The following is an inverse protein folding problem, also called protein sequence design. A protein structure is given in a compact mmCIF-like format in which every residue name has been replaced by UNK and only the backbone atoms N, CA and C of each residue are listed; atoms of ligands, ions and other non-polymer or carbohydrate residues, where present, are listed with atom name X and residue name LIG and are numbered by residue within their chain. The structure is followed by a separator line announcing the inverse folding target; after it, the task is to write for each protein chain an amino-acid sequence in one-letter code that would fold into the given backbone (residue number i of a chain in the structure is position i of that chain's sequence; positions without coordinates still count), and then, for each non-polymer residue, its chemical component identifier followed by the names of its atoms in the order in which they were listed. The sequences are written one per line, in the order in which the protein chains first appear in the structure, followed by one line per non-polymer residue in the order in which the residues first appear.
data_IF_315217158655
#
_entry.id   IF_315217158655
#
_cell.length_a   1.000
_cell.length_b   1.000
_cell.length_c   1.000
_cell.angle_alpha   90.00
_cell.angle_beta   90.00
_cell.angle_gamma   90.00
#
_symmetry.space_group_name_H-M   'P 1'
#
loop_
_entity.id
_entity.type
_entity.pdbx_description
1 polymer ?
#
# COMPACT_ATOMS: atom_id res chain seq x y z
N UNK A 1 19.78 -38.32 -18.27
CA UNK A 1 21.08 -38.26 -17.29
C UNK A 1 21.08 -37.29 -16.47
N UNK A 2 21.23 -38.22 -15.44
CA UNK A 2 20.89 -37.20 -14.35
C UNK A 2 22.03 -36.39 -13.64
N UNK A 3 21.70 -34.91 -13.68
CA UNK A 3 22.22 -33.58 -13.41
C UNK A 3 23.35 -33.97 -12.46
N UNK A 4 25.00 -33.88 -12.19
CA UNK A 4 25.59 -34.47 -11.66
C UNK A 4 25.25 -33.00 -10.86
N UNK A 5 25.25 -33.36 -8.79
CA UNK A 5 25.22 -32.28 -8.36
C UNK A 5 26.16 -31.28 -7.82
N UNK A 6 26.60 -29.96 -8.23
CA UNK A 6 27.40 -28.84 -8.05
C UNK A 6 28.19 -29.66 -6.44
N UNK A 7 29.47 -29.61 -6.97
CA UNK A 7 30.39 -29.66 -5.38
C UNK A 7 30.23 -28.94 -4.80
N UNK A 8 29.98 -29.01 -3.30
CA UNK A 8 29.66 -28.10 -2.18
C UNK A 8 31.01 -27.59 -1.18
N UNK A 9 31.62 -27.27 -2.21
CA UNK A 9 32.94 -26.81 -1.52
C UNK A 9 33.25 -25.00 -1.73
N UNK A 10 32.61 -24.63 -2.51
CA UNK A 10 32.63 -23.03 -2.06
C UNK A 10 31.03 -22.43 -2.31
N UNK A 11 30.26 -22.73 -1.13
CA UNK A 11 29.00 -22.17 -1.64
C UNK A 11 29.50 -20.68 -0.74
N UNK A 12 29.20 -19.62 -1.13
CA UNK A 12 29.50 -17.85 -0.77
C UNK A 12 29.12 -17.91 0.17
N UNK A 13 29.75 -17.80 1.46
CA UNK A 13 29.01 -17.29 2.64
C UNK A 13 27.79 -16.87 2.84
N UNK A 14 27.62 -15.69 1.75
CA UNK A 14 25.80 -15.22 2.15
C UNK A 14 24.93 -16.29 1.03
N UNK A 15 25.49 -17.07 0.71
CA UNK A 15 24.54 -17.89 -0.03
C UNK A 15 24.35 -19.40 0.82
N UNK A 16 25.31 -19.40 1.78
CA UNK A 16 25.12 -20.63 2.79
C UNK A 16 24.22 -19.79 4.26
N UNK A 17 24.30 -18.26 4.46
CA UNK A 17 23.45 -18.03 4.60
C UNK A 17 21.44 -17.74 4.15
N UNK A 18 22.07 -18.04 3.00
CA UNK A 18 20.42 -18.42 2.63
C UNK A 18 19.68 -19.70 3.22
N UNK A 19 20.65 -20.90 2.90
CA UNK A 19 20.31 -22.20 3.61
C UNK A 19 20.17 -22.33 4.98
N UNK A 20 20.85 -21.17 6.03
CA UNK A 20 20.68 -21.52 7.01
C UNK A 20 19.14 -21.13 7.83
N UNK A 21 18.21 -20.00 6.55
CA UNK A 21 16.91 -19.66 7.72
C UNK A 21 16.17 -21.30 7.00
N UNK A 22 15.38 -21.42 7.87
CA UNK A 22 14.87 -22.53 7.80
C UNK A 22 12.83 -22.41 7.33
N UNK A 23 12.11 -22.92 7.14
CA UNK A 23 10.43 -23.02 6.72
C UNK A 23 9.86 -22.17 8.20
N UNK A 24 10.26 -23.16 9.65
CA UNK A 24 10.00 -22.82 10.84
C UNK A 24 10.43 -21.28 10.91
N UNK A 25 11.61 -20.66 10.96
CA UNK A 25 12.11 -19.26 10.94
C UNK A 25 10.97 -18.05 10.12
N UNK A 26 10.64 -18.66 8.91
CA UNK A 26 9.73 -17.94 7.77
C UNK A 26 8.03 -17.57 8.01
N UNK A 27 8.13 -18.86 8.88
CA UNK A 27 6.55 -19.21 9.48
C UNK A 27 6.39 -18.15 10.82
N UNK A 28 7.94 -18.59 11.80
CA UNK A 28 7.38 -17.89 13.22
C UNK A 28 7.49 -16.19 12.99
N UNK A 29 8.39 -16.15 12.11
CA UNK A 29 8.30 -14.56 11.84
C UNK A 29 7.26 -13.77 11.05
N UNK A 30 7.00 -14.73 10.15
CA UNK A 30 5.16 -13.81 9.46
C UNK A 30 4.16 -14.10 10.60
N UNK A 31 4.04 -15.36 11.32
CA UNK A 31 3.05 -15.20 11.79
C UNK A 31 2.97 -14.27 13.51
N UNK A 32 4.18 -13.79 13.58
CA UNK A 32 4.26 -12.45 14.37
C UNK A 32 4.12 -11.55 13.72
N UNK A 33 4.43 -11.76 12.42
CA UNK A 33 4.54 -10.05 12.08
C UNK A 33 2.84 -9.55 11.43
N UNK A 34 1.90 -11.02 11.29
CA UNK A 34 0.60 -10.61 11.10
C UNK A 34 -0.01 -11.12 11.88
N UNK A 35 0.28 -11.01 13.25
CA UNK A 35 -0.63 -11.45 14.58
C UNK A 35 -1.48 -10.10 14.98
N UNK A 36 -3.07 -10.38 15.63
CA UNK A 36 -3.15 -9.84 15.88
C UNK A 36 -2.88 -8.56 16.80
N UNK A 37 -1.55 -8.62 17.66
CA UNK A 37 -0.61 -7.44 18.48
C UNK A 37 -0.57 -6.47 17.31
N UNK A 38 0.15 -7.05 16.12
CA UNK A 38 1.06 -6.17 15.04
C UNK A 38 -0.21 -5.30 14.71
N UNK A 39 -1.40 -5.78 14.65
CA UNK A 39 -3.00 -4.70 14.02
C UNK A 39 -3.08 -4.21 12.77
N UNK A 40 -1.90 -4.41 12.18
CA UNK A 40 -1.67 -3.69 10.44
C UNK A 40 -0.40 -3.23 10.65
N UNK A 41 -0.03 -2.80 9.70
CA UNK A 41 1.61 -1.95 9.34
C UNK A 41 1.15 -0.53 8.75
N UNK A 42 0.18 0.43 9.37
CA UNK A 42 -0.09 1.85 9.19
C UNK A 42 1.39 2.53 9.83
N UNK A 43 1.81 2.91 9.31
CA UNK A 43 3.05 4.16 9.67
C UNK A 43 2.27 5.12 10.93
N UNK A 44 2.99 4.41 11.93
CA UNK A 44 2.62 5.34 13.55
C UNK A 44 1.68 4.86 14.21
N UNK A 45 0.83 3.96 13.47
CA UNK A 45 0.38 3.08 14.36
C UNK A 45 0.71 2.33 15.66
N UNK A 46 0.35 1.71 16.93
CA UNK A 46 1.05 1.25 17.84
C UNK A 46 1.05 -0.27 17.80
N UNK A 47 0.37 -1.06 16.70
CA UNK A 47 0.92 -1.95 15.82
C UNK A 47 1.83 -2.29 14.95
N UNK A 48 2.30 -0.96 13.93
CA UNK A 48 3.59 -0.64 13.35
C UNK A 48 4.89 -0.71 14.42
N UNK A 49 4.47 0.29 15.42
CA UNK A 49 5.89 -0.03 16.12
C UNK A 49 6.43 -1.29 16.74
N UNK A 50 5.19 -1.98 16.92
CA UNK A 50 5.52 -3.73 17.34
C UNK A 50 6.29 -4.38 16.55
N UNK A 51 5.79 -4.37 15.24
CA UNK A 51 6.66 -5.64 14.61
C UNK A 51 7.64 -4.58 13.80
N UNK A 52 8.18 -3.15 14.11
CA UNK A 52 9.52 -2.24 13.97
C UNK A 52 10.34 -2.87 15.09
N UNK A 53 9.96 -3.42 16.61
CA UNK A 53 10.66 -3.41 17.53
C UNK A 53 10.80 -4.78 17.22
N UNK A 54 10.27 -5.78 16.72
CA UNK A 54 10.33 -7.09 16.93
C UNK A 54 11.04 -7.21 15.52
N UNK A 55 11.49 -6.44 14.31
CA UNK A 55 12.16 -7.07 13.52
C UNK A 55 13.74 -5.94 13.90
N UNK A 56 13.67 -5.16 14.80
CA UNK A 56 15.17 -4.84 14.93
C UNK A 56 15.93 -5.59 16.28
N UNK A 57 15.05 -6.35 17.09
CA UNK A 57 15.66 -7.37 17.99
C UNK A 57 16.37 -8.21 17.06
N UNK A 58 15.69 -8.90 16.03
CA UNK A 58 16.26 -10.14 14.81
C UNK A 58 17.56 -9.31 14.67
N UNK A 59 17.36 -8.19 14.13
CA UNK A 59 18.73 -7.71 13.55
C UNK A 59 19.58 -7.68 14.93
N UNK A 60 19.62 -6.92 16.22
CA UNK A 60 20.40 -7.32 17.14
C UNK A 60 20.84 -8.80 17.18
N UNK A 61 19.64 -10.20 17.65
CA UNK A 61 19.94 -10.98 17.81
C UNK A 61 21.00 -11.81 16.63
N UNK A 62 20.99 -11.19 15.25
CA UNK A 62 21.45 -11.81 14.43
C UNK A 62 23.15 -11.03 14.24
N UNK A 63 23.29 -9.84 15.22
CA UNK A 63 24.67 -9.48 14.99
C UNK A 63 24.68 -8.18 13.87
N UNK A 64 23.80 -7.80 13.29
CA UNK A 64 24.07 -6.67 12.65
C UNK A 64 24.23 -5.31 13.39
N UNK A 65 24.86 -4.56 13.03
CA UNK A 65 25.13 -3.04 13.48
C UNK A 65 24.15 -2.02 13.14
N UNK A 66 23.69 -1.47 13.89
CA UNK A 66 22.53 0.04 13.73
C UNK A 66 23.72 1.21 12.89
N UNK A 67 22.13 0.96 12.13
CA UNK A 67 22.43 1.85 10.75
C UNK A 67 21.87 3.33 10.56
N UNK A 68 20.74 3.45 11.73
CA UNK A 68 19.71 4.16 11.54
C UNK A 68 20.12 5.84 12.53
N UNK A 69 19.10 6.69 13.19
CA UNK A 69 19.24 7.86 13.53
C UNK A 69 19.78 7.65 15.15
N UNK A 70 21.40 8.26 15.17
CA UNK A 70 21.87 7.93 16.54
C UNK A 70 22.51 6.80 16.83
N UNK A 71 22.37 6.19 15.62
CA UNK A 71 22.81 4.33 16.15
C UNK A 71 22.13 3.78 16.50
N UNK A 72 21.10 4.20 15.90
CA UNK A 72 19.93 2.75 16.44
C UNK A 72 19.57 2.10 15.17
N UNK A 73 18.52 1.28 15.02
CA UNK A 73 18.12 0.57 14.19
C UNK A 73 16.77 1.21 13.13
N UNK A 74 16.65 2.67 13.22
CA UNK A 74 15.34 3.50 13.04
C UNK A 74 15.93 4.36 12.73
N UNK A 75 15.40 4.63 11.13
CA UNK A 75 15.61 5.49 10.75
C UNK A 75 14.10 6.66 10.31
N UNK A 76 13.74 7.53 10.62
CA UNK A 76 12.75 8.87 10.90
C UNK A 76 12.56 9.68 9.75
N UNK A 77 11.38 9.97 9.34
CA UNK A 77 10.98 11.04 8.29
C UNK A 77 9.85 11.02 8.18
N UNK A 78 9.48 12.35 8.03
CA UNK A 78 8.11 12.76 8.19
C UNK A 78 6.95 12.02 6.32
N UNK A 79 6.36 11.54 7.29
CA UNK A 79 5.25 10.54 6.27
C UNK A 79 3.69 11.29 6.11
N UNK A 80 3.70 12.20 4.91
CA UNK A 80 1.88 12.60 5.07
C UNK A 80 0.80 11.38 5.20
N UNK A 81 0.05 11.41 5.54
CA UNK A 81 -0.55 10.65 6.20
C UNK A 81 -2.51 11.08 5.88
N UNK A 82 -3.17 9.93 5.57
CA UNK A 82 -4.68 11.16 5.63
C UNK A 82 -5.26 9.87 6.70
N UNK A 83 -6.28 10.93 7.52
CA UNK A 83 -6.94 10.61 8.64
C UNK A 83 -8.26 10.29 8.35
N UNK A 84 -9.24 9.41 8.05
CA UNK A 84 -10.47 9.16 8.53
C UNK A 84 -10.92 9.35 9.91
N UNK A 85 -11.89 10.79 10.00
CA UNK A 85 -12.31 11.01 11.43
C UNK A 85 -13.41 9.94 11.58
N UNK A 86 -14.05 9.80 12.80
CA UNK A 86 -14.95 8.74 13.36
C UNK A 86 -16.40 8.92 12.98
N UNK A 87 -16.99 8.15 12.16
CA UNK A 87 -18.23 8.64 11.21
C UNK A 87 -17.73 8.93 9.80
N UNK A 88 -16.56 8.70 9.46
CA UNK A 88 -16.31 9.24 8.14
C UNK A 88 -17.54 8.30 6.75
N UNK A 89 -17.98 8.98 6.08
CA UNK A 89 -18.99 8.59 4.71
C UNK A 89 -18.66 9.38 3.49
N UNK A 90 -18.58 8.02 2.57
CA UNK A 90 -19.23 8.71 0.96
C UNK A 90 -20.37 8.60 1.17
N UNK A 91 -21.34 9.59 0.72
CA UNK A 91 -22.65 9.80 0.07
C UNK A 91 -22.84 10.01 -1.48
N UNK A 92 -23.19 9.05 -1.82
CA UNK A 92 -23.22 9.09 -3.57
C UNK A 92 -24.71 8.92 -3.67
N UNK A 93 -25.41 10.98 -4.19
CA UNK A 93 -26.87 10.92 -4.78
C UNK A 93 -26.78 10.97 -6.16
N UNK A 94 -27.41 9.79 -6.77
CA UNK A 94 -28.09 9.45 -8.62
C UNK A 94 -29.49 10.12 -9.00
N UNK A 95 -29.28 11.04 -9.45
CA UNK A 95 -30.84 10.87 -10.23
C UNK A 95 -31.32 9.91 -10.91
N UNK A 96 -31.98 9.70 -11.15
CA UNK A 96 -32.93 8.74 -11.49
C UNK A 96 -34.64 9.28 -11.63
N UNK A 97 -34.53 9.38 -13.08
CA UNK A 97 -35.48 10.37 -13.65
C UNK A 97 -36.07 11.68 -12.89
N UNK A 98 -36.86 12.00 -11.76
CA UNK A 98 -37.38 12.94 -11.60
C UNK A 98 -36.88 13.16 -9.66
N UNK A 99 -36.50 11.74 -9.15
CA UNK A 99 -36.04 11.31 -8.02
C UNK A 99 -34.96 11.19 -8.24
N UNK A 100 -34.08 10.83 -6.95
CA UNK A 100 -32.66 10.52 -6.23
C UNK A 100 -32.93 9.83 -5.41
N UNK A 101 -31.75 8.90 -5.53
CA UNK A 101 -31.42 7.32 -5.22
C UNK A 101 -29.82 8.08 -4.42
N UNK A 102 -30.19 7.57 -2.88
CA UNK A 102 -28.88 8.29 -1.51
C UNK A 102 -28.26 6.59 -1.67
N UNK A 103 -27.21 6.58 -1.78
CA UNK A 103 -26.42 5.68 -1.38
C UNK A 103 -25.43 5.73 -0.19
N UNK A 104 -25.17 5.43 0.74
CA UNK A 104 -24.01 6.06 1.56
C UNK A 104 -23.18 4.53 1.78
N UNK A 105 -22.15 5.04 1.50
CA UNK A 105 -21.16 4.00 2.50
C UNK A 105 -20.02 4.10 3.42
N UNK A 106 -20.30 3.93 4.40
CA UNK A 106 -19.52 3.93 5.99
C UNK A 106 -18.23 3.57 5.49
N UNK A 107 -17.36 4.25 6.13
CA UNK A 107 -15.87 4.00 6.15
C UNK A 107 -15.58 2.75 7.20
N UNK A 108 -14.89 2.13 7.75
CA UNK A 108 -13.66 1.18 6.64
C UNK A 108 -14.34 0.33 5.85
N UNK A 109 -15.61 -0.09 6.38
CA UNK A 109 -16.41 -1.24 5.62
C UNK A 109 -16.43 -1.25 3.76
N UNK A 110 -16.81 0.17 3.47
CA UNK A 110 -17.48 -0.08 2.15
C UNK A 110 -16.34 0.99 0.89
N UNK A 111 -15.54 1.36 1.82
CA UNK A 111 -14.33 2.16 0.69
C UNK A 111 -12.90 2.42 0.98
N UNK A 112 -12.40 2.88 0.55
CA UNK A 112 -10.66 3.16 0.82
C UNK A 112 -10.95 4.51 0.50
N UNK A 113 -9.81 5.46 1.26
CA UNK A 113 -9.53 6.92 1.10
C UNK A 113 -8.53 6.86 0.48
N UNK A 114 -7.87 7.77 -0.49
CA UNK A 114 -6.68 7.92 -0.86
C UNK A 114 -5.79 8.62 -0.46
N UNK A 115 -4.31 8.55 -0.24
CA UNK A 115 -3.40 9.26 0.64
C UNK A 115 -3.46 10.67 0.67
N UNK A 116 -4.01 11.03 -0.68
CA UNK A 116 -4.02 12.62 -1.01
C UNK A 116 -5.54 13.34 -1.15
N UNK A 117 -6.71 11.90 -0.69
CA UNK A 117 -7.80 12.69 -0.29
C UNK A 117 -8.66 13.73 0.38
N UNK A 118 -9.27 14.91 0.14
CA UNK A 118 -9.80 15.59 0.89
C UNK A 118 -11.42 15.23 1.26
N UNK A 119 -11.83 16.34 2.17
CA UNK A 119 -13.67 15.95 2.54
C UNK A 119 -14.16 17.09 1.25
N UNK A 120 -15.22 16.99 1.30
CA UNK A 120 -15.83 18.18 0.42
C UNK A 120 -17.34 17.70 -0.33
N UNK A 121 -17.90 18.62 -0.59
CA UNK A 121 -19.43 18.36 -1.19
C UNK A 121 -19.24 18.69 -2.26
N UNK A 122 -19.59 17.75 -3.55
CA UNK A 122 -19.50 18.15 -4.77
C UNK A 122 -20.85 17.95 -5.42
N UNK A 123 -21.73 18.96 -5.64
CA UNK A 123 -23.24 19.27 -6.65
C UNK A 123 -22.84 19.17 -7.70
N UNK A 124 -23.64 18.41 -8.54
CA UNK A 124 -24.29 19.08 -9.91
C UNK A 124 -23.18 18.97 -10.85
N UNK A 125 -21.72 17.57 -10.73
CA UNK A 125 -21.01 17.47 -11.18
C UNK A 125 -21.17 16.36 -12.85
N UNK A 126 -21.38 16.73 -13.68
CA UNK A 126 -20.56 15.39 -14.69
C UNK A 126 -19.79 14.65 -14.34
N UNK A 127 -20.48 13.43 -14.65
CA UNK A 127 -19.18 12.05 -14.41
C UNK A 127 -18.45 11.80 -15.76
N UNK A 128 -17.19 11.68 -15.86
CA UNK A 128 -16.61 11.91 -17.15
C UNK A 128 -16.03 9.59 -17.04
N UNK A 129 -15.59 9.37 -18.07
CA UNK A 129 -14.84 8.12 -17.83
C UNK A 129 -13.84 7.95 -18.81
N UNK A 130 -12.47 8.27 -17.46
CA UNK A 130 -11.23 8.20 -18.64
C UNK A 130 -10.13 6.60 -18.73
N UNK A 131 -10.37 5.61 -18.71
CA UNK A 131 -9.55 4.69 -19.46
C UNK A 131 -8.51 4.67 -18.26
N UNK A 132 -7.08 5.05 -18.01
CA UNK A 132 -6.36 4.84 -16.82
C UNK A 132 -6.03 5.95 -16.67
N UNK A 133 -6.54 7.19 -17.10
CA UNK A 133 -5.75 8.49 -16.83
C UNK A 133 -4.59 9.12 -16.81
N UNK A 134 -3.91 8.22 -18.19
CA UNK A 134 -2.58 8.22 -18.13
C UNK A 134 -2.44 9.18 -19.67
N UNK A 135 -1.19 10.33 -19.87
CA UNK A 135 -1.16 10.67 -20.59
C UNK A 135 0.45 11.27 -20.74
N UNK A 136 0.80 9.66 -21.71
CA UNK A 136 2.26 9.44 -22.18
C UNK A 136 3.12 9.64 -23.35
N UNK A 137 3.30 11.30 -23.87
CA UNK A 137 3.25 11.83 -25.42
C UNK A 137 4.36 10.86 -25.86
N UNK A 138 5.41 10.45 -25.69
CA UNK A 138 6.43 8.88 -25.44
C UNK A 138 6.53 8.02 -26.06
N UNK A 139 5.32 7.98 -25.63
CA UNK A 139 4.22 6.47 -26.09
C UNK A 139 2.95 6.72 -27.28
N UNK A 140 2.97 7.72 -27.50
CA UNK A 140 1.87 8.44 -28.38
C UNK A 140 0.68 7.74 -27.92
N UNK A 141 0.27 8.20 -26.89
CA UNK A 141 -0.79 7.22 -25.68
C UNK A 141 -1.27 9.03 -24.55
N UNK A 142 -2.48 8.97 -24.82
CA UNK A 142 -3.20 9.86 -24.20
C UNK A 142 -4.82 9.59 -23.65
N UNK A 143 -5.31 9.04 -22.64
CA UNK A 143 -6.22 8.90 -22.13
C UNK A 143 -7.59 9.50 -22.43
N UNK A 144 -6.29 10.97 -21.83
CA UNK A 144 -7.93 12.31 -21.90
C UNK A 144 -7.71 12.84 -23.61
N UNK A 145 -7.30 12.93 -24.37
CA UNK A 145 -7.26 13.09 -25.78
C UNK A 145 -8.50 13.06 -26.71
N UNK A 146 -8.80 14.68 -26.60
CA UNK A 146 -10.30 14.60 -27.08
C UNK A 146 -11.58 14.82 -26.03
N UNK A 147 -11.65 14.68 -24.75
CA UNK A 147 -11.96 14.80 -23.53
C UNK A 147 -11.90 15.98 -22.75
N UNK A 148 -12.98 16.68 -22.42
CA UNK A 148 -13.25 17.70 -21.78
C UNK A 148 -13.94 16.92 -20.56
N UNK A 149 -12.44 17.21 -19.51
CA UNK A 149 -12.78 16.90 -18.20
C UNK A 149 -12.51 18.02 -17.50
N UNK A 150 -12.78 19.32 -17.73
CA UNK A 150 -12.60 20.20 -16.92
C UNK A 150 -14.05 20.84 -16.07
N UNK A 151 -13.78 20.71 -14.34
CA UNK A 151 -15.20 20.83 -13.44
C UNK A 151 -15.77 19.47 -13.74
N UNK A 152 -15.50 18.56 -14.32
CA UNK A 152 -16.34 16.85 -14.18
C UNK A 152 -15.32 15.99 -12.94
N UNK A 153 -16.20 15.43 -12.62
CA UNK A 153 -16.09 14.14 -11.55
C UNK A 153 -15.38 13.06 -12.47
N UNK A 154 -13.90 12.69 -13.18
CA UNK A 154 -12.88 11.73 -13.51
C UNK A 154 -13.19 10.62 -13.19
N UNK A 155 -13.64 9.28 -13.58
CA UNK A 155 -13.44 8.21 -13.07
C UNK A 155 -12.51 7.27 -14.10
N UNK A 156 -12.10 6.28 -13.42
CA UNK A 156 -10.69 5.92 -14.24
C UNK A 156 -10.48 4.48 -13.44
N UNK A 157 -9.49 3.99 -14.43
CA UNK A 157 -9.29 2.57 -13.83
C UNK A 157 -8.06 2.52 -12.67
N UNK A 158 -8.05 1.36 -12.41
CA UNK A 158 -6.67 1.27 -11.41
C UNK A 158 -5.57 0.51 -12.17
N UNK A 159 -4.29 0.99 -12.07
CA UNK A 159 -3.04 0.62 -12.66
C UNK A 159 -2.67 1.12 -13.86
N UNK A 160 -2.35 0.09 -15.08
CA UNK A 160 -1.98 0.43 -16.60
C UNK A 160 -2.93 -0.57 -17.62
N UNK A 161 -2.82 0.27 -18.77
CA UNK A 161 -3.53 -0.81 -19.84
C UNK A 161 -2.53 -2.05 -19.79
N UNK A 162 -3.38 -3.29 -20.20
CA UNK A 162 -2.83 -4.45 -21.02
C UNK A 162 -2.77 -4.62 -22.32
#
# INVERSE_FOLDING_TARGET
MPVKAQNAETINPEIKALYTTTETDLRDWMSYLVSPECRGRLTGDPGFFRAVNYTANLFKEWGLEPGGDNGTYFQNFPHPYTEVKEGGYFNLYIPVNKNWIAKDYPYPDHYMVGGTSDSGELKKLDLVYIGYGITAPELNYDDYKGIDVKGKIVVCERDVPY
#
